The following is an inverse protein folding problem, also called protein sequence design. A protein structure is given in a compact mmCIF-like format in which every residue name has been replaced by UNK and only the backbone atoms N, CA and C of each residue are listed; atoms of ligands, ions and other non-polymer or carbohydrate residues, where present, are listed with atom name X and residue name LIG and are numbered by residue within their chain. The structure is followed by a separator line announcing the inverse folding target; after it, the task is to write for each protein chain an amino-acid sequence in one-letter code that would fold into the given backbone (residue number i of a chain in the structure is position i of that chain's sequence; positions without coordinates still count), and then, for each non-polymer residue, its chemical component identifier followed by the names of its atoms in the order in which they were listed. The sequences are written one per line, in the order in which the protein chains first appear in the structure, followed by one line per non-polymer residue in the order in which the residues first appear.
data_IF_732674997967
#
_entry.id   IF_732674997967
#
_cell.length_a   1.000
_cell.length_b   1.000
_cell.length_c   1.000
_cell.angle_alpha   90.00
_cell.angle_beta   90.00
_cell.angle_gamma   90.00
#
_symmetry.space_group_name_H-M   'P 1'
#
loop_
_entity.id
_entity.type
_entity.pdbx_description
1 polymer ?
#
# COMPACT_ATOMS: atom_id res chain seq x y z
N UNK A 1 24.78 -7.29 -2.51
CA UNK A 1 23.22 -6.94 -2.92
C UNK A 1 22.29 -7.98 -3.59
N UNK A 2 21.04 -7.72 -2.85
CA UNK A 2 20.23 -8.73 -3.03
C UNK A 2 19.62 -8.36 -4.70
N UNK A 3 19.59 -9.76 -5.62
CA UNK A 3 18.86 -9.78 -6.82
C UNK A 3 17.35 -9.69 -6.67
N UNK A 4 16.94 -9.95 -5.35
CA UNK A 4 15.60 -10.29 -5.48
C UNK A 4 15.23 -8.88 -4.56
N UNK A 5 15.32 -7.81 -4.96
CA UNK A 5 15.10 -7.04 -4.61
C UNK A 5 13.55 -6.34 -5.14
N UNK A 6 12.79 -6.47 -4.91
CA UNK A 6 11.34 -6.59 -5.30
C UNK A 6 10.45 -4.58 -5.05
N UNK A 7 10.49 -4.16 -6.38
CA UNK A 7 9.76 -2.81 -6.29
C UNK A 7 8.45 -2.56 -6.58
N UNK A 8 7.67 -1.93 -6.08
CA UNK A 8 6.14 -1.61 -6.73
C UNK A 8 6.30 -0.17 -6.74
N UNK A 9 5.96 0.34 -7.69
CA UNK A 9 5.84 1.68 -8.30
C UNK A 9 4.53 2.26 -8.04
N UNK A 10 3.80 2.93 -7.76
CA UNK A 10 2.56 4.27 -8.27
C UNK A 10 2.53 4.42 -9.37
N UNK A 11 1.65 4.09 -10.59
CA UNK A 11 1.86 4.58 -11.28
C UNK A 11 0.76 5.98 -11.28
N UNK A 12 0.30 6.29 -10.34
CA UNK A 12 -0.90 7.54 -10.19
C UNK A 12 0.25 8.42 -10.62
N UNK A 13 1.01 9.27 -10.17
CA UNK A 13 2.06 10.03 -9.74
C UNK A 13 3.24 10.07 -11.10
N UNK A 14 3.49 8.98 -11.74
CA UNK A 14 4.38 9.06 -12.75
C UNK A 14 4.55 7.74 -13.88
N UNK A 15 3.56 7.49 -14.58
CA UNK A 15 3.55 6.15 -15.32
C UNK A 15 4.81 6.05 -15.61
N UNK A 16 6.02 6.68 -16.59
CA UNK A 16 7.37 7.03 -16.54
C UNK A 16 8.13 6.44 -16.05
N UNK A 17 7.96 6.22 -14.87
CA UNK A 17 8.66 5.46 -13.57
C UNK A 17 8.86 3.71 -13.77
N UNK A 18 7.97 2.90 -14.57
CA UNK A 18 8.34 1.98 -15.32
C UNK A 18 9.81 1.72 -15.80
N UNK A 19 9.66 3.04 -17.32
CA UNK A 19 10.64 2.40 -17.81
C UNK A 19 12.46 3.11 -17.32
N UNK A 20 12.20 3.31 -16.23
CA UNK A 20 13.57 4.29 -15.53
C UNK A 20 14.79 2.88 -15.05
N UNK A 21 15.74 3.02 -15.93
CA UNK A 21 16.91 2.48 -15.87
C UNK A 21 17.20 2.61 -13.97
N UNK A 22 17.81 1.19 -13.29
CA UNK A 22 18.84 1.21 -12.15
C UNK A 22 19.93 1.81 -12.77
N UNK A 23 20.20 2.66 -11.45
CA UNK A 23 21.77 3.90 -11.47
C UNK A 23 22.79 2.87 -11.64
N UNK A 24 22.63 1.44 -11.91
CA UNK A 24 24.09 0.24 -11.74
C UNK A 24 23.77 -0.30 -13.57
N UNK A 25 22.18 0.39 -14.06
CA UNK A 25 22.21 -0.32 -15.72
C UNK A 25 21.93 -1.69 -15.60
N UNK A 26 21.64 -2.06 -14.17
CA UNK A 26 20.58 -3.15 -14.03
C UNK A 26 18.93 -2.75 -14.20
N UNK A 27 18.05 -3.56 -15.01
CA UNK A 27 16.86 -3.53 -15.14
C UNK A 27 16.21 -3.45 -13.57
N UNK A 28 15.30 -2.68 -13.31
CA UNK A 28 15.07 -2.66 -12.20
C UNK A 28 13.74 -3.81 -11.99
N UNK A 29 13.73 -4.38 -11.37
CA UNK A 29 12.53 -5.53 -10.91
C UNK A 29 11.67 -5.53 -10.08
N UNK A 30 10.35 -5.33 -10.74
CA UNK A 30 9.26 -4.61 -10.46
C UNK A 30 8.62 -6.09 -9.52
N UNK A 31 8.05 -5.80 -8.18
CA UNK A 31 7.14 -6.65 -7.68
C UNK A 31 5.31 -6.21 -8.19
N UNK A 32 4.89 -5.35 -8.06
CA UNK A 32 3.78 -4.86 -8.68
C UNK A 32 3.69 -3.61 -9.42
N UNK A 33 2.50 -3.24 -9.46
CA UNK A 33 2.05 -2.10 -10.08
C UNK A 33 0.60 -1.51 -9.42
N UNK A 34 0.66 -0.28 -8.60
CA UNK A 34 0.11 0.22 -8.13
C UNK A 34 -0.82 1.24 -8.39
N UNK A 35 -2.28 1.22 -8.69
CA UNK A 35 -2.99 2.15 -9.09
C UNK A 35 -3.97 2.69 -8.21
N UNK A 36 -4.26 4.36 -8.14
CA UNK A 36 -5.54 4.87 -7.57
C UNK A 36 -7.13 4.23 -7.70
N UNK A 37 -7.39 4.36 -7.16
CA UNK A 37 -9.25 4.04 -7.16
C UNK A 37 -9.87 4.84 -7.92
N UNK A 38 -9.62 6.01 -7.87
CA UNK A 38 -10.39 6.90 -9.25
C UNK A 38 -10.07 6.21 -10.82
N UNK A 39 -9.03 4.90 -10.98
CA UNK A 39 -8.70 4.58 -12.16
C UNK A 39 -9.42 3.80 -12.84
N UNK A 40 -9.69 4.52 -14.43
CA UNK A 40 -11.03 3.50 -15.42
C UNK A 40 -10.67 2.19 -15.27
N UNK A 41 -11.54 0.87 -15.66
CA UNK A 41 -11.55 -0.16 -15.48
C UNK A 41 -10.73 -0.80 -16.98
N UNK A 42 -11.12 0.16 -18.14
CA UNK A 42 -10.10 0.30 -19.01
C UNK A 42 -8.82 -0.17 -19.37
N UNK A 43 -8.51 0.91 -18.16
CA UNK A 43 -6.65 2.03 -18.14
C UNK A 43 -6.24 0.83 -17.00
N UNK A 44 -6.90 0.03 -16.19
CA UNK A 44 -6.68 -1.02 -15.46
C UNK A 44 -6.81 -2.22 -16.51
N UNK A 45 -7.40 -2.51 -16.93
CA UNK A 45 -6.97 -3.64 -18.41
C UNK A 45 -5.79 -3.73 -18.89
N UNK A 46 -5.58 -2.72 -19.33
CA UNK A 46 -4.66 -1.88 -20.28
C UNK A 46 -3.66 -2.02 -19.58
N UNK A 47 -3.05 -1.70 -18.27
CA UNK A 47 -1.91 -2.08 -17.51
C UNK A 47 -1.57 -3.05 -17.45
N UNK A 48 -2.48 -4.31 -17.00
CA UNK A 48 -2.50 -5.07 -16.69
C UNK A 48 -1.76 -6.62 -18.00
N UNK A 49 -2.54 -5.46 -18.87
CA UNK A 49 -2.13 -6.28 -20.13
C UNK A 49 -0.80 -6.09 -20.46
N UNK A 50 -0.21 -4.97 -20.11
CA UNK A 50 1.15 -4.71 -20.30
C UNK A 50 2.48 -5.03 -19.70
N UNK A 51 2.04 -5.66 -18.86
CA UNK A 51 3.01 -6.20 -17.41
C UNK A 51 2.63 -7.28 -16.50
N UNK A 52 4.05 -7.74 -16.73
CA UNK A 52 3.81 -9.57 -15.97
C UNK A 52 3.74 -9.69 -14.06
N UNK A 53 3.61 -8.84 -13.81
CA UNK A 53 3.53 -8.03 -12.63
C UNK A 53 1.82 -8.43 -11.59
N UNK A 54 1.85 -7.98 -10.83
CA UNK A 54 0.37 -7.98 -10.29
C UNK A 54 0.17 -6.89 -10.18
N UNK A 55 -1.10 -6.45 -10.64
CA UNK A 55 -1.38 -4.81 -10.42
C UNK A 55 -2.64 -4.81 -9.05
N UNK A 56 -2.13 -3.53 -8.65
CA UNK A 56 -2.72 -3.36 -7.04
C UNK A 56 -3.54 -2.47 -7.12
N UNK A 57 -4.66 -2.45 -6.64
CA UNK A 57 -5.50 -1.27 -7.04
C UNK A 57 -5.99 -0.74 -5.36
N UNK A 58 -5.89 0.93 -5.39
CA UNK A 58 -5.90 1.32 -4.04
C UNK A 58 -7.16 1.77 -3.39
N UNK A 59 -8.01 1.23 -2.67
CA UNK A 59 -9.26 1.44 -1.72
C UNK A 59 -9.15 2.43 -1.13
N UNK A 60 -9.23 3.66 -1.64
CA UNK A 60 -8.97 5.55 -0.01
C UNK A 60 -9.73 5.75 0.73
N UNK A 61 -11.46 4.67 0.26
CA UNK A 61 -12.53 5.22 1.14
C UNK A 61 -13.69 4.18 0.81
N UNK A 62 -14.90 4.09 2.12
CA UNK A 62 -15.60 3.06 1.80
C UNK A 62 -16.87 2.91 1.03
N UNK A 63 -16.48 3.98 -0.31
CA UNK A 63 -17.49 4.25 -1.47
C UNK A 63 -16.35 3.90 -2.43
N UNK A 64 -15.10 3.01 -2.32
CA UNK A 64 -15.04 2.34 -3.46
C UNK A 64 -15.19 0.93 -3.78
N UNK A 65 -15.80 0.93 -5.39
CA UNK A 65 -16.38 -0.42 -5.64
C UNK A 65 -15.11 -1.52 -5.41
N UNK A 66 -14.62 -1.71 -4.64
CA UNK A 66 -13.58 -2.51 -4.62
C UNK A 66 -14.07 -4.10 -5.59
N UNK A 67 -15.19 -4.83 -5.28
CA UNK A 67 -15.35 -5.93 -5.90
C UNK A 67 -15.35 -5.47 -7.53
N UNK A 68 -15.92 -3.76 -7.97
CA UNK A 68 -15.93 -4.21 -9.58
C UNK A 68 -14.38 -3.98 -9.76
N UNK A 69 -13.45 -3.51 -8.40
CA UNK A 69 -11.45 -3.65 -8.99
C UNK A 69 -11.59 -4.64 -9.39
N UNK A 70 -11.37 -5.85 -8.23
CA UNK A 70 -11.12 -7.19 -8.31
C UNK A 70 -11.76 -7.71 -9.71
N UNK A 71 -12.95 -7.48 -10.10
CA UNK A 71 -13.98 -7.74 -11.49
C UNK A 71 -12.47 -7.69 -12.94
N UNK A 72 -12.41 -6.22 -12.68
CA UNK A 72 -11.79 -5.53 -13.25
C UNK A 72 -10.26 -6.25 -13.79
N UNK A 73 -9.82 -6.53 -12.65
CA UNK A 73 -8.36 -7.71 -12.89
C UNK A 73 -7.21 -7.20 -11.63
N UNK A 74 -7.63 -6.34 -10.81
CA UNK A 74 -6.93 -6.11 -9.76
C UNK A 74 -6.69 -7.53 -9.09
N UNK A 75 -5.00 -8.13 -9.11
CA UNK A 75 -4.48 -8.91 -7.76
C UNK A 75 -4.35 -8.73 -6.74
N UNK A 76 -4.29 -7.38 -6.01
CA UNK A 76 -4.02 -7.14 -5.02
C UNK A 76 -5.00 -5.82 -4.93
N UNK A 77 -5.56 -5.44 -3.30
CA UNK A 77 -6.28 -4.45 -2.96
C UNK A 77 -5.41 -3.99 -1.97
N UNK A 78 -4.96 -2.34 -2.50
CA UNK A 78 -4.10 -1.73 -1.28
C UNK A 78 -5.24 -1.14 -0.47
N UNK A 79 -5.77 -1.22 0.94
CA UNK A 79 -6.38 -0.31 1.76
C UNK A 79 -5.77 0.78 2.37
N UNK A 80 -6.29 2.16 2.23
CA UNK A 80 -5.67 3.28 2.53
C UNK A 80 -6.61 4.30 3.00
N UNK A 81 -7.01 4.00 3.79
CA UNK A 81 -8.54 4.63 3.61
C UNK A 81 -8.45 5.51 5.22
N UNK A 82 -7.07 5.19 6.19
CA UNK A 82 -7.01 6.22 7.29
C UNK A 82 -7.75 5.64 7.74
N UNK A 83 -8.71 6.17 9.16
CA UNK A 83 -8.61 5.37 10.22
C UNK A 83 -9.65 4.72 10.05
N UNK A 84 -10.37 4.13 8.79
CA UNK A 84 -11.18 3.38 8.05
C UNK A 84 -11.02 1.90 7.79
N UNK A 85 -9.24 2.14 7.85
CA UNK A 85 -8.31 1.07 6.97
C UNK A 85 -9.25 -0.31 7.71
N UNK A 86 -8.98 -0.85 9.14
CA UNK A 86 -9.04 -1.79 9.40
C UNK A 86 -10.41 -1.91 9.34
N UNK A 87 -11.80 -1.20 9.33
CA UNK A 87 -13.05 -1.74 9.06
C UNK A 87 -13.50 -2.23 7.81
N UNK A 88 -13.20 -1.34 6.43
CA UNK A 88 -12.83 -1.33 5.09
C UNK A 88 -12.19 -3.05 4.86
N UNK A 89 -10.90 -3.49 5.54
CA UNK A 89 -10.11 -4.64 5.52
C UNK A 89 -11.09 -5.80 6.37
N UNK A 90 -11.81 -5.98 6.87
CA UNK A 90 -12.82 -6.78 7.99
C UNK A 90 -13.48 -6.93 7.15
N UNK A 91 -14.31 -6.36 6.24
CA UNK A 91 -15.56 -6.30 5.29
C UNK A 91 -14.93 -7.04 3.92
N UNK A 92 -13.79 -6.69 3.10
CA UNK A 92 -13.36 -6.95 1.98
C UNK A 92 -12.90 -8.49 2.44
N UNK A 93 -12.17 -8.63 3.72
CA UNK A 93 -11.93 -10.30 4.05
C UNK A 93 -12.67 -11.38 4.70
N UNK A 94 -14.56 -10.28 4.97
CA UNK A 94 -15.45 -11.30 5.22
C UNK A 94 -16.29 -11.74 3.65
N UNK A 95 -16.26 -10.63 2.81
CA UNK A 95 -16.67 -10.99 1.15
C UNK A 95 -15.63 -12.20 0.63
N UNK A 96 -14.67 -11.58 0.58
CA UNK A 96 -13.68 -12.57 0.23
C UNK A 96 -12.10 -13.16 0.94
N UNK A 97 -12.25 -14.64 1.62
CA UNK A 97 -12.05 -14.55 2.72
C UNK A 97 -10.12 -14.98 2.31
N UNK A 98 -10.17 -15.38 0.84
CA UNK A 98 -8.34 -15.57 0.49
C UNK A 98 -8.22 -14.42 -0.25
N UNK A 99 -8.79 -13.28 -0.37
CA UNK A 99 -8.26 -12.57 -1.41
C UNK A 99 -7.10 -11.79 -0.71
N UNK A 100 -5.75 -11.06 -1.59
CA UNK A 100 -4.66 -10.66 -0.99
C UNK A 100 -4.69 -8.92 -0.76
N UNK A 101 -4.72 -8.71 0.73
CA UNK A 101 -5.04 -7.81 1.16
C UNK A 101 -3.98 -7.03 1.41
N UNK A 102 -3.25 -6.02 0.74
CA UNK A 102 -2.21 -4.78 1.81
C UNK A 102 -3.08 -3.91 2.23
N UNK A 103 -2.95 -2.84 3.38
CA UNK A 103 -3.25 -2.30 4.23
C UNK A 103 -1.75 -0.96 4.45
N UNK A 104 -2.03 0.13 3.62
CA UNK A 104 -1.85 1.34 4.63
C UNK A 104 -1.49 1.71 5.58
N UNK A 105 -0.58 1.26 6.68
CA UNK A 105 -0.85 1.26 8.42
C UNK A 105 -1.29 2.66 8.32
N UNK A 106 -1.69 2.67 9.92
CA UNK A 106 -2.23 4.03 10.82
C UNK A 106 -1.31 4.94 10.80
N UNK A 107 -0.91 5.61 12.08
CA UNK A 107 0.38 6.71 12.27
C UNK A 107 0.82 5.74 13.46
N UNK A 108 0.07 4.61 14.44
CA UNK A 108 0.34 4.16 15.65
C UNK A 108 0.62 2.57 15.58
N UNK A 109 0.86 1.83 16.73
CA UNK A 109 1.24 0.60 16.65
C UNK A 109 -1.02 -0.32 16.87
N UNK A 110 -1.22 0.86 17.89
CA UNK A 110 -2.35 -0.11 18.03
C UNK A 110 -3.43 0.02 16.59
N UNK A 111 -3.23 1.20 15.44
CA UNK A 111 -4.02 1.27 14.13
C UNK A 111 -3.21 0.06 13.39
N UNK A 112 -2.20 0.10 13.26
CA UNK A 112 -1.30 -1.29 12.79
C UNK A 112 -2.13 -2.23 13.59
N UNK A 113 -2.25 -2.86 14.50
CA UNK A 113 -2.41 -4.29 15.02
C UNK A 113 -3.69 -4.76 14.71
N UNK A 114 -4.85 -3.26 14.58
CA UNK A 114 -6.18 -3.55 14.39
C UNK A 114 -6.42 -3.89 12.83
N UNK A 115 -5.74 -3.65 11.89
CA UNK A 115 -5.53 -3.94 10.60
C UNK A 115 -5.08 -5.37 10.18
N UNK A 116 -4.08 -5.45 11.01
CA UNK A 116 -3.36 -7.63 10.94
C UNK A 116 -4.69 -7.35 11.48
N UNK A 117 -5.15 -7.52 12.63
CA UNK A 117 -6.63 -8.85 13.43
C UNK A 117 -7.05 -8.67 12.58
N UNK A 118 -7.77 -7.30 11.43
CA UNK A 118 -9.23 -7.29 10.54
C UNK A 118 -8.83 -8.14 9.42
N UNK A 119 -7.94 -8.59 9.38
CA UNK A 119 -7.39 -9.67 8.03
C UNK A 119 -6.13 -9.04 6.61
N UNK A 120 -5.42 -8.11 7.17
CA UNK A 120 -4.23 -7.40 6.45
C UNK A 120 -3.49 -8.85 6.12
N UNK A 121 -2.92 -9.44 4.87
CA UNK A 121 -1.82 -9.73 4.79
C UNK A 121 0.01 -9.06 4.53
N UNK A 122 -0.29 -8.01 4.73
CA UNK A 122 0.96 -7.14 4.53
C UNK A 122 0.34 -5.44 5.03
N UNK A 123 1.43 -4.61 5.20
CA UNK A 123 1.07 -3.21 6.04
C UNK A 123 2.52 -2.90 5.34
N UNK A 124 1.71 -1.21 4.53
CA UNK A 124 2.69 -0.60 4.16
C UNK A 124 2.75 0.61 5.25
N UNK A 125 4.22 0.89 5.62
CA UNK A 125 4.33 1.90 6.80
C UNK A 125 5.90 2.25 6.46
N UNK A 126 5.31 3.75 6.68
CA UNK A 126 6.28 4.86 6.63
C UNK A 126 6.77 4.99 7.95
N UNK A 127 8.00 4.32 7.87
CA UNK A 127 8.85 5.20 8.97
C UNK A 127 8.98 6.86 9.31
N UNK A 128 8.87 7.34 10.45
CA UNK A 128 8.46 8.89 10.44
C UNK A 128 10.19 9.32 10.20
N UNK A 129 9.90 10.63 9.65
CA UNK A 129 11.17 11.74 8.96
C UNK A 129 12.39 11.64 10.62
N UNK A 130 13.37 11.85 10.67
CA UNK A 130 14.31 12.24 11.71
C UNK A 130 13.99 13.75 12.80
N UNK A 131 13.32 14.50 11.49
CA UNK A 131 12.51 16.00 12.16
C UNK A 131 11.76 15.50 13.14
N UNK A 132 10.41 14.01 12.97
CA UNK A 132 9.81 13.55 13.79
C UNK A 132 9.78 13.10 14.83
N UNK A 133 11.32 12.46 14.67
CA UNK A 133 11.50 11.58 15.86
C UNK A 133 12.54 12.07 16.62
N UNK A 134 12.83 13.26 15.85
CA UNK A 134 13.60 14.90 17.00
C UNK A 134 12.44 14.88 18.12
N UNK A 135 11.87 15.66 16.96
CA UNK A 135 10.43 16.25 18.09
C UNK A 135 9.80 15.66 19.08
N UNK A 136 9.67 14.53 18.65
CA UNK A 136 8.92 13.51 19.86
C UNK A 136 9.79 13.29 21.36
N UNK A 137 11.20 12.79 20.58
CA UNK A 137 12.30 12.37 21.72
C UNK A 137 12.27 13.76 22.72
N UNK A 138 12.54 14.79 22.37
CA UNK A 138 12.18 16.23 22.69
C UNK A 138 11.28 16.31 23.65
N UNK A 139 10.00 16.29 22.98
CA UNK A 139 8.40 16.55 23.97
C UNK A 139 8.72 15.29 25.22
N UNK A 140 9.07 13.97 24.39
CA UNK A 140 8.97 13.19 25.82
C UNK A 140 10.07 13.83 26.82
N UNK A 141 11.44 13.68 26.41
CA UNK A 141 12.39 14.27 27.66
C UNK A 141 11.38 15.84 28.35
N UNK A 142 11.25 16.56 27.41
CA UNK A 142 10.72 17.93 28.35
C UNK A 142 9.10 17.31 29.41
N UNK A 143 8.51 16.45 29.16
CA UNK A 143 7.29 15.74 29.73
C UNK A 143 7.91 14.83 31.06
N UNK A 144 9.35 14.55 31.16
CA UNK A 144 9.66 13.89 31.97
C UNK A 144 9.88 12.38 31.90
N UNK A 145 8.85 11.46 30.14
CA UNK A 145 9.00 10.77 30.31
C UNK A 145 10.39 9.90 29.71
N UNK A 146 10.20 8.31 30.25
CA UNK A 146 11.40 7.44 29.71
C UNK A 146 11.34 7.44 28.32
N UNK A 147 12.63 7.19 27.73
CA UNK A 147 12.56 6.90 26.12
C UNK A 147 12.38 5.24 25.70
N UNK A 148 11.55 5.46 24.96
CA UNK A 148 11.57 3.80 24.38
C UNK A 148 12.67 3.37 24.06
#
# INVERSE_FOLDING_TARGET
MSKDRELIFDMTEDPELLTYPAADNEPLQLGGVVVNAPTPGRILNRIRSSVDVPVVVTVANSDTNYRHRIEDGAAILNVAAGAQTPEIVAEIRERFPDYPIIATGGADDESIRATIRAGANAIIWTPPTNGELFRDVMKNYRAGKPHP
#
